data_IF_182355547763
#
_entry.id   IF_182355547763
#
_cell.length_a   1.000
_cell.length_b   1.000
_cell.length_c   1.000
_cell.angle_alpha   90.00
_cell.angle_beta   90.00
_cell.angle_gamma   90.00
#
_symmetry.space_group_name_H-M   'P 1'
#
loop_
_entity.id
_entity.type
_entity.pdbx_description
1 polymer ?
#
# COMPACT_ATOMS: atom_id res chain seq x y z
N UNK A 1 -0.53 18.70 10.35
CA UNK A 1 0.11 17.82 10.15
C UNK A 1 -0.83 16.69 9.66
N UNK A 2 -1.81 16.86 9.81
CA UNK A 2 -2.84 15.59 9.02
C UNK A 2 -3.13 15.57 7.79
N UNK A 3 -2.78 17.04 7.26
CA UNK A 3 -2.70 17.46 5.89
C UNK A 3 -1.75 15.97 4.77
N UNK A 4 -0.72 15.82 5.57
CA UNK A 4 0.02 15.51 5.07
C UNK A 4 -0.21 13.37 4.50
N UNK A 5 -0.71 13.11 5.63
CA UNK A 5 -1.20 12.03 5.95
C UNK A 5 -2.70 11.63 4.48
N UNK A 6 -3.14 12.72 4.47
CA UNK A 6 -4.78 12.63 3.82
C UNK A 6 -3.97 12.99 2.11
N UNK A 7 -2.84 13.93 1.96
CA UNK A 7 -2.79 14.50 0.67
C UNK A 7 -1.73 13.67 0.05
N UNK A 8 -0.98 12.87 0.57
CA UNK A 8 0.42 12.30 0.17
C UNK A 8 -0.45 11.11 -0.99
N UNK A 9 -1.21 10.51 -0.85
CA UNK A 9 -1.60 9.18 -1.74
C UNK A 9 -2.40 10.18 -3.11
N UNK A 10 -3.35 10.70 -2.65
CA UNK A 10 -3.73 11.81 -3.89
C UNK A 10 -3.00 12.28 -4.49
N UNK A 11 -1.50 12.90 -3.81
CA UNK A 11 -0.66 14.03 -4.53
C UNK A 11 0.20 12.88 -5.74
N UNK A 12 0.47 11.59 -5.13
CA UNK A 12 0.88 10.52 -5.73
C UNK A 12 0.16 9.96 -6.72
N UNK A 13 -0.87 9.78 -6.66
CA UNK A 13 -1.88 9.52 -7.52
C UNK A 13 -1.83 10.43 -8.93
N UNK A 14 -2.27 11.64 -8.53
CA UNK A 14 -1.87 13.03 -9.46
C UNK A 14 -0.79 13.24 -10.59
N UNK A 15 0.29 12.95 -9.51
CA UNK A 15 1.65 13.13 -10.06
C UNK A 15 1.63 11.52 -11.80
N UNK A 16 1.37 10.41 -10.94
CA UNK A 16 1.12 9.30 -12.06
C UNK A 16 0.41 9.39 -13.16
N UNK A 17 -0.85 10.29 -12.41
CA UNK A 17 -2.00 10.21 -14.02
C UNK A 17 -1.16 11.38 -14.74
N UNK A 18 -0.36 12.26 -14.38
CA UNK A 18 0.24 13.45 -14.98
C UNK A 18 1.44 12.78 -15.88
N UNK A 19 1.97 11.80 -15.50
CA UNK A 19 3.05 10.94 -16.18
C UNK A 19 2.70 10.00 -17.25
N UNK A 20 1.23 9.45 -16.77
CA UNK A 20 0.87 8.16 -18.04
C UNK A 20 -0.06 8.52 -18.70
N UNK A 21 -0.58 9.74 -18.63
CA UNK A 21 -1.62 10.62 -19.57
C UNK A 21 -2.70 9.42 -20.22
N UNK A 22 -2.89 8.33 -19.09
CA UNK A 22 -3.69 7.03 -19.80
C UNK A 22 -5.72 7.46 -19.61
N UNK A 23 -6.17 7.26 -20.08
CA UNK A 23 -8.04 8.03 -19.47
C UNK A 23 -8.34 6.95 -18.94
N UNK A 24 -7.62 5.27 -19.64
CA UNK A 24 -8.17 4.01 -18.82
C UNK A 24 -8.47 4.09 -17.39
N UNK A 25 -7.25 4.78 -16.85
CA UNK A 25 -7.15 4.86 -15.20
C UNK A 25 -8.29 5.05 -14.67
N UNK A 26 -9.19 5.98 -15.17
CA UNK A 26 -10.25 7.11 -14.45
C UNK A 26 -11.06 5.54 -13.36
N UNK A 27 -11.99 4.49 -14.58
CA UNK A 27 -12.29 3.56 -13.99
C UNK A 27 -11.51 2.82 -12.72
N UNK A 28 -10.84 2.41 -12.63
CA UNK A 28 -9.81 1.79 -11.77
C UNK A 28 -9.73 2.43 -10.27
N UNK A 29 -9.60 3.92 -10.90
CA UNK A 29 -9.56 4.85 -9.53
C UNK A 29 -10.65 4.93 -9.19
N UNK A 30 -11.80 5.13 -9.47
CA UNK A 30 -12.85 5.49 -9.07
C UNK A 30 -13.16 4.06 -8.52
N UNK A 31 -13.05 2.90 -8.94
CA UNK A 31 -13.30 1.40 -8.18
C UNK A 31 -12.60 1.63 -6.75
N UNK A 32 -11.19 2.07 -7.16
CA UNK A 32 -10.60 1.77 -5.26
C UNK A 32 -11.40 2.20 -4.68
N UNK A 33 -10.96 3.88 -4.65
CA UNK A 33 -11.80 4.89 -3.75
C UNK A 33 -13.46 4.57 -3.43
N UNK A 34 -14.26 4.20 -4.15
CA UNK A 34 -15.62 3.98 -3.84
C UNK A 34 -15.72 2.25 -2.65
N UNK A 35 -14.43 1.31 -3.09
CA UNK A 35 -14.62 0.20 -2.46
C UNK A 35 -13.75 0.66 -1.18
N UNK A 36 -12.73 2.00 -0.90
CA UNK A 36 -12.50 1.89 0.18
C UNK A 36 -13.29 3.00 0.86
N UNK A 37 -14.02 3.69 0.68
CA UNK A 37 -15.58 4.15 1.37
C UNK A 37 -16.41 3.13 1.66
N UNK A 38 -16.40 2.33 0.87
CA UNK A 38 -17.60 0.63 1.70
C UNK A 38 -16.56 -0.06 2.61
N UNK A 39 -15.84 -0.05 2.53
CA UNK A 39 -14.91 -0.80 3.59
C UNK A 39 -14.81 -0.37 4.64
N UNK A 40 -14.35 0.84 4.43
CA UNK A 40 -14.27 2.17 5.82
C UNK A 40 -15.86 2.17 6.64
N UNK A 41 -16.83 1.95 5.74
CA UNK A 41 -18.44 2.10 5.96
C UNK A 41 -18.78 0.90 6.79
N UNK A 42 -18.52 -0.07 6.17
CA UNK A 42 -18.58 -1.61 6.86
C UNK A 42 -17.81 -1.32 8.04
N UNK A 43 -16.41 -0.93 8.15
CA UNK A 43 -15.88 -1.37 9.59
C UNK A 43 -16.05 -0.38 10.47
N UNK A 44 -16.56 0.84 9.87
CA UNK A 44 -17.42 2.14 11.30
C UNK A 44 -18.59 1.39 12.17
N UNK A 45 -19.64 0.54 10.89
CA UNK A 45 -20.71 0.09 11.23
C UNK A 45 -20.78 -1.58 12.30
N UNK A 46 -19.92 -2.45 11.69
CA UNK A 46 -19.51 -3.64 12.48
C UNK A 46 -18.62 -3.90 13.04
N UNK A 47 -17.47 -3.19 13.31
CA UNK A 47 -16.46 -3.27 13.63
C UNK A 47 -15.95 -2.51 14.85
N UNK A 48 -16.80 -2.18 16.11
CA UNK A 48 -17.07 -1.45 17.47
C UNK A 48 -16.06 -2.33 17.99
N UNK A 49 -14.73 -3.13 17.91
CA UNK A 49 -13.61 -3.64 18.48
C UNK A 49 -12.89 -2.27 18.57
N UNK A 50 -12.97 -1.50 19.82
CA UNK A 50 -11.85 -0.87 20.02
C UNK A 50 -10.58 -2.01 20.12
N UNK A 51 -9.83 -1.61 19.37
CA UNK A 51 -8.32 -2.63 19.13
C UNK A 51 -7.79 -2.36 20.47
N UNK A 52 -7.53 -3.28 21.20
CA UNK A 52 -6.63 -4.00 22.07
C UNK A 52 -5.17 -3.54 21.60
N UNK A 53 -4.39 -2.55 22.07
CA UNK A 53 -2.73 -3.26 21.44
C UNK A 53 -2.34 -4.03 22.41
N UNK A 54 -1.75 -4.99 22.13
CA UNK A 54 -1.18 -6.46 22.90
C UNK A 54 0.32 -5.52 23.38
N UNK A 55 0.92 -5.90 24.05
CA UNK A 55 2.82 -5.53 23.92
C UNK A 55 3.28 -7.28 23.87
N UNK A 56 2.96 -7.47 22.38
CA UNK A 56 3.54 -8.61 21.77
C UNK A 56 3.68 -8.32 20.52
N UNK A 57 4.88 -8.61 19.89
CA UNK A 57 5.03 -8.18 18.64
C UNK A 57 4.16 -8.94 17.53
N UNK A 58 4.41 -10.00 17.96
CA UNK A 58 3.42 -11.03 17.29
C UNK A 58 2.21 -10.92 16.95
N UNK A 59 1.49 -10.89 17.81
CA UNK A 59 -0.12 -10.53 17.95
C UNK A 59 0.08 -9.14 17.03
N UNK A 60 0.81 -8.34 17.19
CA UNK A 60 0.41 -6.50 16.70
C UNK A 60 0.48 -7.18 14.94
N UNK A 61 2.08 -8.11 14.59
CA UNK A 61 2.47 -8.15 13.79
C UNK A 61 1.16 -8.79 12.53
N UNK A 62 0.88 -10.26 13.16
CA UNK A 62 -0.47 -10.32 12.73
C UNK A 62 -1.54 -10.03 12.03
N UNK A 63 -1.97 -8.80 13.27
CA UNK A 63 -2.89 -8.32 12.92
C UNK A 63 -2.89 -6.95 11.84
N UNK A 64 -1.53 -6.36 11.85
CA UNK A 64 -0.99 -5.76 10.86
C UNK A 64 -0.95 -6.37 9.50
N UNK A 65 -0.87 -7.65 9.26
CA UNK A 65 -0.20 -8.19 8.44
C UNK A 65 -1.56 -8.32 7.45
N UNK A 66 -2.70 -9.02 8.54
CA UNK A 66 -3.98 -9.50 7.97
C UNK A 66 -4.92 -8.44 7.68
N UNK A 67 -5.16 -7.76 8.61
CA UNK A 67 -6.15 -6.80 8.46
C UNK A 67 -5.77 -5.08 7.96
N UNK A 68 -4.61 -5.10 8.22
CA UNK A 68 -4.55 -3.65 7.29
C UNK A 68 -3.87 -3.74 6.36
N UNK A 69 -3.08 -4.97 5.78
CA UNK A 69 -2.23 -4.82 4.62
C UNK A 69 -2.91 -5.52 3.47
N UNK A 70 -2.84 -7.23 3.43
CA UNK A 70 -3.48 -8.19 3.27
C UNK A 70 -4.90 -8.09 2.50
N UNK A 71 -6.00 -8.01 3.95
CA UNK A 71 -7.24 -8.10 3.47
C UNK A 71 -7.82 -6.78 2.39
N UNK A 72 -7.07 -5.68 3.13
CA UNK A 72 -7.80 -4.89 2.21
C UNK A 72 -7.05 -5.00 0.67
N UNK A 73 -6.13 -5.52 0.49
CA UNK A 73 -5.27 -5.60 -1.29
C UNK A 73 -6.29 -6.64 -2.22
N UNK A 74 -6.53 -7.66 -1.13
CA UNK A 74 -7.27 -8.73 -1.65
C UNK A 74 -8.56 -8.40 -2.20
N UNK A 75 -9.00 -7.84 -1.22
CA UNK A 75 -10.82 -7.38 -0.98
C UNK A 75 -10.98 -6.32 -2.34
N UNK A 76 -9.94 -5.26 -2.62
CA UNK A 76 -9.91 -4.60 -3.84
C UNK A 76 -9.47 -4.99 -4.92
N UNK A 77 -8.82 -6.35 -4.85
CA UNK A 77 -8.20 -7.06 -6.19
C UNK A 77 -9.65 -7.68 -6.83
N UNK A 78 -10.22 -8.16 -5.81
CA UNK A 78 -11.27 -8.91 -5.88
C UNK A 78 -12.52 -8.38 -6.83
N UNK A 79 -12.34 -6.68 -6.27
CA UNK A 79 -13.82 -6.02 -6.78
C UNK A 79 -13.24 -5.58 -7.85
N UNK A 80 -11.86 -5.09 -8.30
CA UNK A 80 -11.65 -4.90 -9.93
C UNK A 80 -11.73 -5.98 -10.63
N UNK A 81 -11.41 -6.62 -10.32
CA UNK A 81 -11.47 -8.32 -11.23
C UNK A 81 -12.65 -8.69 -11.60
N UNK A 82 -14.08 -8.45 -10.62
CA UNK A 82 -15.63 -8.49 -11.13
C UNK A 82 -15.73 -7.04 -11.95
N UNK A 83 -15.37 -6.08 -11.84
CA UNK A 83 -15.78 -5.14 -12.09
C UNK A 83 -15.36 -4.79 -13.39
N UNK A 84 -14.14 -4.96 -13.77
CA UNK A 84 -13.54 -4.58 -15.57
C UNK A 84 -13.26 -6.10 -16.01
N UNK A 85 -13.84 -7.00 -15.43
CA UNK A 85 -13.79 -8.19 -16.61
C UNK A 85 -12.52 -8.60 -17.55
N UNK A 86 -11.33 -7.74 -17.62
CA UNK A 86 -10.65 -7.42 -18.82
C UNK A 86 -9.46 -8.63 -18.48
N UNK A 87 -8.32 -8.49 -19.10
CA UNK A 87 -6.71 -9.06 -19.02
C UNK A 87 -6.29 -9.43 -17.83
N UNK A 88 -5.49 -10.16 -17.52
CA UNK A 88 -4.59 -10.16 -16.76
C UNK A 88 -3.39 -8.88 -16.78
N UNK A 89 -2.91 -8.96 -17.80
CA UNK A 89 -2.48 -7.80 -18.07
C UNK A 89 -2.92 -5.97 -17.64
N UNK A 90 -3.78 -5.90 -17.75
CA UNK A 90 -4.77 -4.71 -17.54
C UNK A 90 -5.08 -4.50 -16.28
N UNK A 91 -5.42 -5.85 -15.72
CA UNK A 91 -5.36 -5.45 -14.15
C UNK A 91 -3.75 -5.33 -12.97
N UNK A 92 -2.90 -6.23 -13.88
CA UNK A 92 -1.46 -5.83 -13.17
C UNK A 92 -0.85 -4.12 -13.40
N UNK A 93 -1.19 -3.58 -14.77
CA UNK A 93 -1.11 -2.11 -14.74
C UNK A 93 -1.54 -1.48 -14.31
N UNK A 94 -2.84 -1.63 -13.91
CA UNK A 94 -3.78 -0.60 -13.26
C UNK A 94 -4.16 -1.02 -11.66
N UNK A 95 -2.79 -1.91 -11.00
CA UNK A 95 -3.14 -2.16 -9.51
C UNK A 95 -2.67 -0.88 -8.98
N UNK A 96 -1.86 -0.07 -9.84
CA UNK A 96 -1.43 1.42 -8.43
C UNK A 96 -2.58 2.23 -9.03
N UNK A 97 -3.08 2.06 -10.47
CA UNK A 97 -4.54 3.20 -10.02
C UNK A 97 -5.40 3.13 -9.10
N UNK A 98 -5.34 1.88 -8.85
CA UNK A 98 -6.66 1.36 -8.00
C UNK A 98 -6.47 1.41 -6.20
N UNK A 99 -5.18 0.66 -6.23
CA UNK A 99 -4.49 0.60 -5.02
C UNK A 99 -4.52 2.48 -4.35
N UNK A 100 -3.81 2.96 -4.97
CA UNK A 100 -3.12 4.20 -4.19
C UNK A 100 -4.82 4.92 -4.02
N UNK A 101 -6.05 5.46 -4.66
CA UNK A 101 -7.04 5.59 -4.61
C UNK A 101 -8.03 4.91 -3.01
N UNK A 102 -7.74 3.40 -3.27
CA UNK A 102 -8.39 2.90 -1.80
C UNK A 102 -7.36 3.23 -0.73
N UNK A 103 -5.86 3.36 -0.46
CA UNK A 103 -5.10 3.57 0.63
C UNK A 103 -5.21 5.20 1.11
N UNK A 104 -5.45 5.92 -0.33
CA UNK A 104 -5.73 7.62 0.09
C UNK A 104 -7.45 7.89 1.13
N UNK A 105 -7.82 6.67 0.99
CA UNK A 105 -9.28 7.03 2.05
C UNK A 105 -8.55 5.63 2.79
N UNK A 106 -8.47 4.42 2.84
CA UNK A 106 -8.81 3.47 3.95
C UNK A 106 -7.24 4.03 5.29
N UNK A 107 -6.08 4.32 4.63
CA UNK A 107 -4.94 4.88 5.24
C UNK A 107 -5.69 5.83 6.88
N UNK A 108 -5.98 6.82 6.23
CA UNK A 108 -6.39 8.22 7.30
C UNK A 108 -7.36 7.72 7.78
N UNK A 109 -8.12 6.58 7.26
CA UNK A 109 -9.10 6.30 8.38
C UNK A 109 -8.77 5.50 9.28
N UNK A 110 -7.93 4.80 8.87
CA UNK A 110 -7.25 3.22 10.09
C UNK A 110 -6.27 4.79 10.99
N UNK A 111 -5.96 5.52 10.81
CA UNK A 111 -4.93 6.33 11.75
C UNK A 111 -6.11 7.28 12.22
N UNK A 112 -6.64 7.79 12.34
CA UNK A 112 -7.82 8.89 12.93
C UNK A 112 -8.66 7.80 13.73
N UNK A 113 -8.72 7.02 13.50
CA UNK A 113 -10.23 6.21 14.31
C UNK A 113 -9.09 5.23 15.49
N UNK A 114 -7.91 5.06 15.07
CA UNK A 114 -7.49 4.24 16.03
C UNK A 114 -6.16 5.29 17.08
N UNK A 115 -6.53 6.61 16.84
CA UNK A 115 -5.77 7.14 17.66
C UNK A 115 -6.91 8.63 18.50
N UNK A 116 -7.02 7.95 19.55
CA UNK A 116 -7.08 8.47 20.85
C UNK A 116 -6.73 10.32 21.58
N UNK A 117 -6.56 10.76 19.97
CA UNK A 117 -6.42 12.37 20.40
C UNK A 117 -4.55 12.54 20.19
N UNK A 118 -4.12 11.48 20.19
CA UNK A 118 -2.29 11.66 20.28
C UNK A 118 -1.89 11.03 19.09
N UNK A 119 -1.60 12.24 17.79
CA UNK A 119 -0.64 11.64 16.43
C UNK A 119 0.41 11.76 16.86
N UNK A 120 1.31 10.72 17.12
CA UNK A 120 3.04 10.56 16.61
C UNK A 120 3.32 10.94 14.99
N UNK A 121 4.44 11.40 14.81
CA UNK A 121 5.01 11.55 14.05
C UNK A 121 5.01 9.99 13.14
N UNK A 122 4.85 9.18 13.67
CA UNK A 122 4.97 8.04 12.91
C UNK A 122 4.15 7.51 12.14
N UNK A 123 2.70 7.76 12.73
CA UNK A 123 1.45 7.93 11.75
C UNK A 123 1.16 9.15 11.32
N UNK A 124 2.11 9.96 11.47
CA UNK A 124 1.24 11.24 10.62
C UNK A 124 2.19 11.33 8.95
N UNK A 125 3.23 10.78 9.16
CA UNK A 125 4.67 11.11 8.05
C UNK A 125 5.33 9.35 7.55
N UNK A 126 5.83 8.78 8.39
CA UNK A 126 6.67 7.91 7.80
C UNK A 126 5.59 6.71 7.62
N UNK A 127 4.56 6.39 8.46
CA UNK A 127 3.59 5.34 8.13
C UNK A 127 2.92 6.08 6.69
N UNK A 128 2.36 6.78 6.14
CA UNK A 128 2.20 7.04 4.81
C UNK A 128 3.37 6.96 3.68
N UNK A 129 4.21 7.21 3.96
CA UNK A 129 5.66 7.21 2.76
C UNK A 129 5.92 5.71 2.81
N UNK A 130 5.82 4.56 3.75
CA UNK A 130 6.16 3.22 3.78
C UNK A 130 5.08 2.44 3.10
N UNK A 131 3.73 2.98 3.08
CA UNK A 131 2.14 2.79 2.27
C UNK A 131 2.72 3.02 1.11
N UNK A 132 3.16 4.54 0.54
CA UNK A 132 3.07 4.55 -0.50
C UNK A 132 4.21 3.54 -1.45
N UNK A 133 5.42 3.50 -0.66
CA UNK A 133 6.65 2.78 -1.44
C UNK A 133 6.20 1.33 -1.01
N UNK A 134 5.75 0.97 -0.46
CA UNK A 134 4.61 -0.56 -0.35
C UNK A 134 4.19 -0.31 -1.87
N UNK A 135 3.37 0.53 -2.03
CA UNK A 135 2.33 0.28 -3.72
C UNK A 135 3.07 0.69 -4.53
N UNK A 136 4.10 1.36 -4.72
CA UNK A 136 4.97 1.96 -5.58
C UNK A 136 5.92 0.62 -6.17
N UNK A 137 6.35 0.13 -5.41
CA UNK A 137 7.14 -1.72 -5.11
C UNK A 137 6.70 -2.41 -5.46
N UNK A 138 5.43 -2.55 -5.03
CA UNK A 138 4.32 -3.84 -5.48
C UNK A 138 4.12 -3.70 -6.78
N UNK A 139 3.72 -2.83 -7.30
CA UNK A 139 3.23 -2.17 -8.60
C UNK A 139 4.60 -2.79 -9.70
N UNK A 140 5.39 -2.26 -9.73
CA UNK A 140 6.63 -2.00 -10.39
C UNK A 140 7.20 -3.57 -10.09
N UNK A 141 7.11 -4.50 -8.92
CA UNK A 141 7.26 -6.00 -9.52
C UNK A 141 6.62 -7.10 -9.91
N UNK A 142 4.89 -6.21 -10.03
CA UNK A 142 3.95 -7.24 -10.56
C UNK A 142 4.03 -6.90 -11.87
N UNK A 143 4.55 -5.69 -12.64
CA UNK A 143 4.68 -5.65 -13.84
C UNK A 143 5.63 -6.23 -14.80
N UNK A 144 6.93 -6.70 -13.90
CA UNK A 144 8.10 -7.30 -13.67
C UNK A 144 7.73 -9.08 -13.89
N UNK A 145 6.93 -9.37 -12.85
CA UNK A 145 6.47 -10.64 -12.40
C UNK A 145 6.12 -11.06 -14.13
N UNK A 146 5.22 -10.40 -14.37
CA UNK A 146 3.87 -10.85 -15.57
C UNK A 146 4.94 -10.82 -17.13
N UNK A 147 5.93 -9.43 -17.21
CA UNK A 147 6.77 -9.70 -18.51
C UNK A 147 7.82 -11.05 -18.09
N UNK A 148 8.28 -11.27 -16.70
CA UNK A 148 9.21 -12.54 -16.78
C UNK A 148 8.83 -13.63 -16.85
N UNK A 149 7.04 -13.73 -16.55
CA UNK A 149 6.23 -15.11 -17.47
C UNK A 149 5.94 -15.39 -18.25
N UNK A 150 5.71 -14.25 -19.32
CA UNK A 150 5.43 -13.77 -20.56
C UNK A 150 6.42 -14.40 -21.58
N UNK A 151 7.36 -13.56 -21.24
CA UNK A 151 9.31 -14.05 -21.37
C UNK A 151 9.65 -15.51 -21.14
N UNK A 152 8.72 -16.30 -20.40
CA UNK A 152 9.31 -18.03 -19.85
C UNK A 152 10.66 -17.79 -18.81
N UNK A 153 10.75 -16.54 -18.55
CA UNK A 153 11.56 -16.13 -17.37
C UNK A 153 11.79 -16.60 -15.60
N UNK A 154 11.21 -17.94 -15.79
CA UNK A 154 10.76 -18.37 -14.77
C UNK A 154 11.35 -17.63 -13.02
N UNK A 155 12.58 -17.93 -12.94
CA UNK A 155 13.96 -17.37 -12.01
C UNK A 155 13.48 -15.93 -11.54
N UNK A 156 13.31 -15.18 -12.85
CA UNK A 156 13.17 -13.76 -12.68
C UNK A 156 11.39 -13.70 -12.03
N UNK A 157 10.37 -14.32 -12.68
CA UNK A 157 8.96 -14.51 -11.50
C UNK A 157 9.03 -15.06 -9.92
N UNK A 158 10.36 -15.61 -10.52
CA UNK A 158 10.10 -16.19 -8.66
C UNK A 158 10.79 -15.04 -7.85
N UNK A 159 11.74 -14.45 -8.43
CA UNK A 159 12.41 -13.17 -7.34
C UNK A 159 11.18 -12.12 -7.30
N UNK A 160 10.78 -11.69 -8.34
CA UNK A 160 9.36 -10.65 -8.52
C UNK A 160 8.49 -11.30 -7.06
N UNK A 161 8.31 -12.28 -7.12
CA UNK A 161 7.02 -13.04 -6.12
C UNK A 161 7.70 -12.94 -4.69
N UNK A 162 8.66 -13.29 -4.39
CA UNK A 162 9.71 -13.00 -3.06
C UNK A 162 9.85 -11.36 -2.78
N UNK A 163 10.17 -10.49 -3.83
CA UNK A 163 10.04 -9.35 -3.32
C UNK A 163 8.76 -8.42 -3.25
N UNK A 164 8.04 -9.25 -3.72
CA UNK A 164 6.40 -8.76 -3.57
C UNK A 164 5.76 -9.30 -2.16
N UNK A 165 6.32 -10.00 -1.66
CA UNK A 165 6.25 -10.52 -0.29
C UNK A 165 6.78 -9.72 0.68
N UNK A 166 8.37 -9.32 0.33
CA UNK A 166 8.86 -8.47 1.18
C UNK A 166 8.41 -7.49 1.51
N UNK A 167 8.28 -6.35 0.40
CA UNK A 167 7.63 -5.43 0.67
C UNK A 167 6.18 -5.10 0.89
N UNK A 168 5.25 -6.62 0.71
CA UNK A 168 3.66 -6.49 1.32
C UNK A 168 3.78 -6.50 3.04
N UNK A 169 4.78 -7.23 4.10
CA UNK A 169 5.28 -7.56 5.54
C UNK A 169 6.17 -6.28 5.96
N UNK A 170 6.41 -5.91 5.15
CA UNK A 170 7.56 -4.75 5.57
C UNK A 170 6.85 -3.87 6.62
N UNK A 171 5.40 -3.04 6.13
CA UNK A 171 4.54 -2.27 6.66
C UNK A 171 3.89 -2.49 7.78
N UNK A 172 3.88 -4.08 8.20
CA UNK A 172 3.23 -4.87 9.00
C UNK A 172 4.34 -4.41 10.53
N UNK A 173 5.56 -5.12 10.18
CA UNK A 173 6.86 -5.44 10.89
C UNK A 173 6.98 -3.87 11.22
N UNK A 174 7.05 -2.74 10.79
CA UNK A 174 6.86 -1.53 11.09
C UNK A 174 5.65 -1.15 11.69
N UNK A 175 4.80 -1.11 11.34
CA UNK A 175 3.55 -1.09 12.35
C UNK A 175 3.24 -1.68 13.79
N UNK A 176 3.90 -2.88 14.01
CA UNK A 176 4.27 -3.82 15.30
C UNK A 176 5.30 -3.53 15.81
N UNK A 177 6.47 -3.09 15.13
CA UNK A 177 7.68 -2.24 15.99
C UNK A 177 6.98 -1.55 17.31
N UNK A 178 6.64 -0.55 16.22
CA UNK A 178 5.99 0.70 16.91
C UNK A 178 4.67 0.20 18.20
N UNK A 179 3.97 0.26 17.69
CA UNK A 179 2.77 -0.39 18.37
C UNK A 179 3.34 -1.18 20.03
N UNK A 180 5.12 -1.45 20.06
CA UNK A 180 5.12 -2.54 21.32
C UNK A 180 6.64 -1.28 21.77
N UNK A 181 6.31 0.54 21.70
CA UNK A 181 7.63 1.21 21.57
C UNK A 181 8.76 0.94 21.39
N UNK A 182 9.18 0.26 20.39
CA UNK A 182 10.16 -0.30 20.04
C UNK A 182 11.40 1.42 19.67
N UNK A 183 12.56 0.95 19.65
CA UNK A 183 13.33 2.21 19.44
C UNK A 183 13.08 2.91 18.34
N UNK A 184 12.58 4.10 18.00
CA UNK A 184 12.08 4.85 17.00
C UNK A 184 12.95 5.29 15.98
N UNK A 185 14.22 5.31 16.59
CA UNK A 185 15.53 5.62 15.48
C UNK A 185 15.59 5.00 14.33
N UNK A 186 15.51 3.17 14.77
CA UNK A 186 15.84 2.06 14.18
C UNK A 186 14.48 1.77 13.40
N UNK A 187 13.34 2.22 13.84
CA UNK A 187 12.01 2.44 13.04
C UNK A 187 12.45 3.22 11.54
N UNK A 188 12.35 4.67 11.77
CA UNK A 188 12.90 5.64 11.34
C UNK A 188 14.05 5.14 10.36
N UNK A 189 14.85 4.84 10.46
CA UNK A 189 16.09 4.56 9.70
C UNK A 189 16.04 3.76 9.10
N UNK A 190 15.15 2.39 9.05
CA UNK A 190 14.81 1.48 8.34
C UNK A 190 13.70 2.01 7.29
N UNK A 191 12.84 2.54 7.89
CA UNK A 191 11.72 3.16 7.06
C UNK A 191 12.11 3.99 6.27
N UNK A 192 13.33 5.28 5.78
CA UNK A 192 13.33 5.54 5.26
C UNK A 192 14.38 5.16 4.11
N UNK A 193 14.82 3.99 4.69
CA UNK A 193 15.59 3.45 3.56
C UNK A 193 14.58 2.46 2.39
N UNK A 194 14.14 1.88 2.89
CA UNK A 194 12.70 1.06 2.29
C UNK A 194 11.96 2.05 1.73
N UNK A 195 12.00 3.67 1.97
CA UNK A 195 11.11 4.75 0.99
C UNK A 195 12.15 5.09 -0.54
N UNK A 196 13.48 5.08 -0.10
CA UNK A 196 14.33 5.52 -1.06
C UNK A 196 14.38 4.08 -1.90
N UNK A 197 14.19 3.13 -1.96
CA UNK A 197 13.91 2.34 -2.96
C UNK A 197 13.41 2.50 -4.28
N UNK A 198 11.93 2.75 -4.20
CA UNK A 198 11.18 3.29 -5.07
C UNK A 198 12.06 4.21 -6.06
N UNK A 199 12.33 5.43 -4.98
CA UNK A 199 13.26 6.53 -6.05
C UNK A 199 14.41 5.93 -6.99
N UNK A 200 15.00 4.70 -6.16
CA UNK A 200 16.47 4.30 -6.59
C UNK A 200 15.66 3.41 -8.35
N UNK A 201 14.56 2.83 -7.96
CA UNK A 201 13.56 1.96 -8.97
C UNK A 201 13.33 2.94 -10.42
N UNK A 202 12.88 4.08 -9.90
CA UNK A 202 12.77 4.92 -10.75
C UNK A 202 13.35 5.54 -11.48
N UNK A 203 14.51 6.25 -11.14
CA UNK A 203 15.78 6.60 -11.66
C UNK A 203 16.64 5.52 -12.59
N UNK A 204 16.56 4.11 -11.82
CA UNK A 204 17.42 3.15 -13.27
C UNK A 204 16.24 2.74 -14.06
N UNK A 205 14.91 3.01 -14.18
CA UNK A 205 14.26 2.71 -15.52
C UNK A 205 14.09 4.05 -16.12
N UNK A 206 14.53 5.65 -15.93
CA UNK A 206 14.86 6.61 -16.64
C UNK A 206 16.41 6.23 -17.41
N UNK A 207 17.03 5.78 -16.57
CA UNK A 207 18.50 5.00 -17.58
C UNK A 207 18.25 4.15 -18.16
N UNK A 208 16.98 3.71 -18.55
CA UNK A 208 17.42 2.45 -19.77
C UNK A 208 16.67 2.64 -21.04
N UNK A 209 15.93 4.14 -20.85
CA UNK A 209 15.13 4.40 -21.71
C UNK A 209 15.96 5.42 -22.36
#
# INVERSE_FOLDING_TARGET
MLLFLILLLPIAFTAYSFFVKDKKIILPAITGFFTAVIVCACRYFFSYEHRLIYFSFSENFIYFLIKQNLLPLVVTSIIIAIITRDTWEFKIKNFFPVMCPFFAVYLPYCVITASEYYYQAYDLFLKPLIYLAMLVQISYSLIRFYESIVNKKVLFAILHILLILCYLVYPAISDALYAIDYNFAIILSVGIVYTLVPAALLVIRQLKK
#
